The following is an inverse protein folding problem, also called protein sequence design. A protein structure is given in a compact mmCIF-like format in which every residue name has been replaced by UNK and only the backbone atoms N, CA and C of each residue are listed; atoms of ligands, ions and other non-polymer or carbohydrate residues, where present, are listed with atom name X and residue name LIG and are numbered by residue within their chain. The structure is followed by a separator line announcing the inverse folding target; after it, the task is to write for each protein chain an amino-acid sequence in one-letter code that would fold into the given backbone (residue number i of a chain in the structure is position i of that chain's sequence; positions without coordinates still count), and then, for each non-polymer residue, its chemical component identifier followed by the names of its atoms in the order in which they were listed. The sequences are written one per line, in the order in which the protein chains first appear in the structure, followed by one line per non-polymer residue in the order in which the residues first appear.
data_IF_175333965491
#
_entry.id   IF_175333965491
#
_cell.length_a   1.000
_cell.length_b   1.000
_cell.length_c   1.000
_cell.angle_alpha   90.00
_cell.angle_beta   90.00
_cell.angle_gamma   90.00
#
_symmetry.space_group_name_H-M   'P 1'
#
loop_
_entity.id
_entity.type
_entity.pdbx_description
1 polymer ?
#
# COMPACT_ATOMS: atom_id res chain seq x y z
N UNK A 1 -6.81 -5.14 -17.77
CA UNK A 1 -7.87 -5.74 -16.99
C UNK A 1 -7.53 -5.63 -15.60
N UNK A 2 -8.97 -5.56 -14.73
CA UNK A 2 -8.31 -5.63 -13.24
C UNK A 2 -7.89 -6.91 -12.54
N UNK A 3 -7.23 -8.18 -13.39
CA UNK A 3 -6.96 -9.11 -12.61
C UNK A 3 -6.96 -9.22 -10.78
N UNK A 4 -6.01 -8.37 -10.65
CA UNK A 4 -5.23 -8.55 -9.28
C UNK A 4 -6.68 -7.95 -8.31
N UNK A 5 -7.41 -7.12 -8.72
CA UNK A 5 -9.01 -7.04 -7.68
C UNK A 5 -9.77 -8.09 -8.23
N UNK A 6 -9.93 -8.34 -8.85
CA UNK A 6 -10.87 -9.34 -9.58
C UNK A 6 -10.43 -10.77 -8.88
N UNK A 7 -9.14 -11.00 -8.74
CA UNK A 7 -8.65 -12.27 -8.36
C UNK A 7 -8.83 -12.08 -6.22
N UNK A 8 -9.40 -11.29 -6.05
CA UNK A 8 -9.23 -10.67 -4.52
C UNK A 8 -10.71 -10.45 -4.47
N UNK A 9 -11.25 -10.09 -5.54
CA UNK A 9 -12.92 -10.26 -5.06
C UNK A 9 -13.86 -11.53 -5.46
N UNK A 10 -12.80 -12.69 -5.79
CA UNK A 10 -13.18 -14.11 -6.01
C UNK A 10 -13.19 -14.70 -4.35
N UNK A 11 -12.41 -14.18 -3.39
CA UNK A 11 -12.48 -14.47 -2.15
C UNK A 11 -13.15 -13.13 -1.17
N UNK A 12 -14.58 -13.92 -0.67
CA UNK A 12 -15.91 -13.15 -0.24
C UNK A 12 -15.21 -12.43 1.52
N UNK A 13 -15.19 -11.89 1.70
CA UNK A 13 -15.13 -11.63 3.05
C UNK A 13 -16.45 -12.68 3.73
N UNK A 14 -17.29 -12.51 3.28
CA UNK A 14 -18.85 -13.67 3.96
C UNK A 14 -17.72 -14.84 4.41
N UNK A 15 -16.60 -15.59 3.43
CA UNK A 15 -16.17 -17.18 3.59
C UNK A 15 -15.63 -17.03 4.64
N UNK A 16 -15.41 -15.94 5.57
CA UNK A 16 -14.72 -16.10 6.71
C UNK A 16 -15.87 -15.69 7.84
N UNK A 17 -17.16 -15.51 7.94
CA UNK A 17 -18.19 -15.36 8.56
C UNK A 17 -18.42 -13.74 8.24
N UNK A 18 -19.18 -13.25 9.72
CA UNK A 18 -19.70 -11.95 9.85
C UNK A 18 -18.36 -11.13 10.20
N UNK A 19 -17.26 -11.46 10.88
CA UNK A 19 -16.28 -11.10 11.60
C UNK A 19 -15.21 -10.78 10.03
N UNK A 20 -15.30 -11.65 9.17
CA UNK A 20 -14.02 -11.26 8.00
C UNK A 20 -13.96 -9.62 7.10
N UNK A 21 -15.22 -9.08 7.70
CA UNK A 21 -15.39 -7.45 7.01
C UNK A 21 -14.55 -6.50 7.88
N UNK A 22 -14.56 -7.00 8.98
CA UNK A 22 -13.91 -6.26 10.16
C UNK A 22 -12.89 -5.95 9.79
N UNK A 23 -12.02 -7.63 10.16
CA UNK A 23 -10.68 -8.17 9.42
C UNK A 23 -10.24 -7.49 7.93
N UNK A 24 -10.85 -7.52 7.48
CA UNK A 24 -10.59 -6.82 6.02
C UNK A 24 -10.11 -4.97 6.15
N UNK A 25 -10.81 -4.65 7.11
CA UNK A 25 -10.75 -3.30 7.30
C UNK A 25 -9.70 -3.22 7.55
N UNK A 26 -8.91 -4.21 8.96
CA UNK A 26 -7.65 -3.76 9.70
C UNK A 26 -6.62 -4.42 9.02
N UNK A 27 -6.63 -5.13 7.93
CA UNK A 27 -5.51 -5.94 7.06
C UNK A 27 -5.20 -4.45 6.08
N UNK A 28 -6.56 -4.13 5.27
CA UNK A 28 -6.82 -2.99 4.31
C UNK A 28 -5.45 -1.48 5.26
N UNK A 29 -6.19 -1.21 6.04
CA UNK A 29 -5.36 -0.14 7.30
C UNK A 29 -3.97 -0.54 7.11
N UNK A 30 -3.70 -1.66 7.92
CA UNK A 30 -2.51 -2.27 7.98
C UNK A 30 -1.47 -2.52 6.81
N UNK A 31 -1.96 -2.06 6.05
CA UNK A 31 -1.24 -2.65 4.25
C UNK A 31 -0.73 -0.66 3.90
N UNK A 32 -1.98 -0.14 4.25
CA UNK A 32 -1.65 1.19 4.04
C UNK A 32 -0.75 1.96 5.10
N UNK A 33 -0.80 2.04 6.14
CA UNK A 33 0.10 1.77 7.18
C UNK A 33 1.36 1.85 6.68
N UNK A 34 1.79 0.37 6.26
CA UNK A 34 2.92 -0.67 6.50
C UNK A 34 3.58 0.27 5.46
N UNK A 35 3.09 0.85 4.19
CA UNK A 35 3.32 1.00 2.79
C UNK A 35 4.00 2.43 3.09
N UNK A 36 3.26 3.35 3.37
CA UNK A 36 3.18 4.44 3.70
C UNK A 36 4.31 4.62 4.63
N UNK A 37 4.44 3.79 5.85
CA UNK A 37 5.33 4.20 6.75
C UNK A 37 7.71 3.72 6.15
N UNK A 38 7.09 2.69 5.43
CA UNK A 38 8.13 1.93 4.28
C UNK A 38 8.78 2.99 3.33
N UNK A 39 7.89 3.89 2.14
CA UNK A 39 8.14 4.73 1.40
C UNK A 39 9.16 5.86 2.09
N UNK A 40 8.48 6.56 3.13
CA UNK A 40 8.74 7.63 3.70
C UNK A 40 10.36 7.22 4.48
N UNK A 41 10.05 5.71 5.15
CA UNK A 41 11.16 5.60 5.41
C UNK A 41 12.95 5.59 4.57
N UNK A 42 12.52 4.84 3.00
CA UNK A 42 13.36 4.95 2.43
C UNK A 42 13.30 6.27 1.43
N UNK A 43 12.49 7.43 1.73
CA UNK A 43 12.78 8.98 1.49
C UNK A 43 13.88 9.49 2.44
N UNK A 44 13.33 9.45 3.39
CA UNK A 44 13.58 10.43 4.45
C UNK A 44 14.78 9.56 5.14
N UNK A 45 15.23 8.03 5.55
CA UNK A 45 16.66 7.73 6.10
C UNK A 45 17.81 7.28 4.69
N UNK A 46 17.23 6.81 3.23
CA UNK A 46 18.14 6.42 2.32
C UNK A 46 18.71 7.56 1.37
N UNK A 47 17.79 8.52 1.09
CA UNK A 47 17.70 9.52 0.29
C UNK A 47 18.45 10.46 1.17
N UNK A 48 17.40 11.19 2.22
CA UNK A 48 18.11 12.44 2.56
C UNK A 48 18.55 12.21 4.18
N UNK A 49 18.99 11.08 4.48
CA UNK A 49 20.13 10.40 5.66
C UNK A 49 19.34 11.08 6.89
N UNK A 50 18.15 11.62 6.96
CA UNK A 50 17.58 12.20 7.79
C UNK A 50 17.26 11.38 9.26
N UNK A 51 17.11 11.50 10.44
CA UNK A 51 16.81 10.89 11.68
C UNK A 51 15.38 9.36 11.27
N UNK A 52 15.60 8.61 11.90
CA UNK A 52 14.88 7.32 12.21
C UNK A 52 13.14 7.91 12.42
N UNK A 53 13.73 8.47 13.29
CA UNK A 53 12.23 8.97 14.49
C UNK A 53 11.47 10.08 13.69
N UNK A 54 12.11 11.18 12.79
CA UNK A 54 11.72 11.91 11.87
C UNK A 54 10.92 11.87 11.34
N UNK A 55 11.10 9.77 10.28
CA UNK A 55 10.68 9.55 9.23
C UNK A 55 9.36 9.00 9.79
N UNK A 56 9.53 8.57 11.22
CA UNK A 56 7.76 7.92 11.68
C UNK A 56 7.45 8.90 12.01
N UNK A 57 7.57 10.06 12.45
CA UNK A 57 6.82 11.14 12.79
C UNK A 57 6.18 11.54 11.47
N UNK A 58 6.50 11.91 10.51
CA UNK A 58 6.20 12.80 9.24
C UNK A 58 5.20 11.24 8.20
N UNK A 59 6.06 9.71 8.65
CA UNK A 59 4.75 9.04 8.24
C UNK A 59 3.34 8.92 8.58
N UNK A 60 3.40 8.73 9.69
CA UNK A 60 2.12 9.18 10.85
C UNK A 60 1.06 10.23 10.70
N UNK A 61 2.11 11.41 10.30
CA UNK A 61 1.11 12.54 10.33
C UNK A 61 0.73 12.68 9.05
N UNK A 62 1.02 12.27 8.20
CA UNK A 62 0.75 12.39 6.66
C UNK A 62 -0.24 11.04 6.44
N UNK A 63 -0.22 9.66 7.01
CA UNK A 63 -1.09 8.72 7.14
C UNK A 63 -2.40 9.31 7.85
N UNK A 64 -2.09 9.97 9.09
CA UNK A 64 -3.62 10.43 9.81
C UNK A 64 -3.66 11.82 8.57
N UNK A 65 -3.25 12.46 8.24
CA UNK A 65 -3.79 13.69 7.47
C UNK A 65 -4.59 12.95 5.76
N UNK A 66 -3.95 12.07 5.36
CA UNK A 66 -4.70 11.32 4.63
C UNK A 66 -5.78 10.68 4.72
N UNK A 67 -5.63 10.15 5.75
CA UNK A 67 -7.57 9.74 6.18
C UNK A 67 -8.53 10.21 6.49
N UNK A 68 -7.83 11.79 7.24
CA UNK A 68 -9.15 12.92 7.88
C UNK A 68 -9.18 13.65 6.66
N UNK A 69 -8.42 13.47 5.72
CA UNK A 69 -8.70 14.33 4.34
C UNK A 69 -10.10 13.70 3.40
N UNK A 70 -10.26 12.74 3.10
CA UNK A 70 -11.08 11.82 2.79
C UNK A 70 -12.26 12.09 3.54
N UNK A 71 -13.13 12.94 2.59
CA UNK A 71 -14.55 12.77 2.69
C UNK A 71 -15.45 11.26 3.49
N UNK A 72 -16.24 11.79 4.25
CA UNK A 72 -16.77 10.63 4.63
C UNK A 72 -17.44 9.56 3.99
N UNK A 73 -17.90 9.36 3.14
CA UNK A 73 -18.27 8.74 2.33
C UNK A 73 -17.20 8.19 1.43
N UNK A 74 -16.14 9.21 0.98
CA UNK A 74 -14.71 8.58 0.61
C UNK A 74 -14.33 7.38 1.69
N UNK A 75 -14.13 7.36 2.70
CA UNK A 75 -13.99 6.78 3.84
C UNK A 75 -14.58 5.23 3.64
N UNK A 76 -16.01 5.70 3.92
CA UNK A 76 -16.62 4.39 3.84
C UNK A 76 -16.02 3.24 2.75
N UNK A 77 -16.13 4.06 1.18
CA UNK A 77 -16.48 3.30 0.22
C UNK A 77 -14.22 2.93 0.32
N UNK A 78 -13.67 3.26 0.98
CA UNK A 78 -12.52 2.97 0.73
C UNK A 78 -12.12 2.00 1.50
N UNK A 79 -12.08 1.92 2.93
CA UNK A 79 -12.24 0.98 4.14
C UNK A 79 -13.42 -0.04 4.41
N UNK A 80 -14.76 0.06 4.56
CA UNK A 80 -15.56 -0.45 4.97
C UNK A 80 -16.13 -0.89 4.07
N UNK A 81 -16.37 -0.60 2.80
CA UNK A 81 -16.74 -1.33 1.56
C UNK A 81 -16.04 -1.93 0.68
N UNK A 82 -16.20 -3.52 0.76
CA UNK A 82 -14.92 -4.59 0.22
C UNK A 82 -14.68 -4.24 -0.84
N UNK A 83 -15.57 -4.30 -2.03
CA UNK A 83 -15.23 -3.45 -3.58
C UNK A 83 -14.40 -2.55 -3.74
N UNK A 84 -14.35 -1.42 -3.03
CA UNK A 84 -13.82 -0.19 -3.00
C UNK A 84 -12.65 -0.35 -2.29
N UNK A 85 -12.24 -0.92 -0.87
CA UNK A 85 -11.15 -1.37 -0.85
C UNK A 85 -10.02 -2.52 -1.24
N UNK A 86 -10.54 -3.18 -1.78
CA UNK A 86 -9.62 -4.16 -2.61
C UNK A 86 -9.47 -3.15 -4.25
N UNK A 87 -10.50 -2.57 -4.49
CA UNK A 87 -9.95 -1.71 -5.87
C UNK A 87 -9.04 -0.45 -5.68
N UNK A 88 -8.93 -0.01 -4.57
CA UNK A 88 -8.81 1.81 -4.16
C UNK A 88 -7.28 1.30 -3.15
N UNK A 89 -7.98 1.40 -1.86
CA UNK A 89 -6.56 0.73 -0.61
C UNK A 89 -5.88 0.25 -1.24
N UNK A 90 -5.80 -1.42 -0.90
CA UNK A 90 -5.28 -2.39 -1.62
C UNK A 90 -3.93 -1.79 -2.62
N UNK A 91 -4.30 -1.66 -3.64
CA UNK A 91 -4.09 -1.31 -4.97
C UNK A 91 -2.90 -0.18 -4.89
N UNK A 92 -3.36 0.89 -3.77
CA UNK A 92 -2.80 1.76 -3.77
C UNK A 92 -1.81 2.04 -3.22
N UNK A 93 -2.01 0.82 -1.79
CA UNK A 93 -0.75 0.37 -0.69
C UNK A 93 0.48 -0.52 -1.39
N UNK A 94 -0.15 -1.24 -2.14
CA UNK A 94 1.06 -1.98 -3.33
C UNK A 94 1.71 -1.02 -4.06
N UNK A 95 1.20 -0.22 -4.46
CA UNK A 95 1.72 0.98 -5.25
C UNK A 95 2.68 1.73 -4.20
N UNK A 96 2.46 2.49 -3.12
CA UNK A 96 3.23 2.65 -2.63
C UNK A 96 4.44 1.79 -1.59
N UNK A 97 4.35 0.83 -1.32
CA UNK A 97 5.33 -0.35 -1.40
C UNK A 97 6.34 -0.44 -2.16
N UNK A 98 5.38 -0.52 -3.73
CA UNK A 98 6.48 -1.01 -4.69
C UNK A 98 7.30 0.36 -5.32
N UNK A 99 6.96 1.70 -5.08
CA UNK A 99 8.07 3.00 -5.19
C UNK A 99 9.19 2.84 -4.14
N UNK A 100 8.66 2.72 -2.38
CA UNK A 100 9.79 2.40 -1.33
C UNK A 100 10.65 1.40 -1.76
N UNK A 101 10.29 0.19 -2.45
CA UNK A 101 11.65 -0.59 -3.36
C UNK A 101 12.22 -0.18 -4.26
N UNK A 102 11.59 0.64 -5.45
CA UNK A 102 12.06 1.12 -6.16
C UNK A 102 13.34 1.65 -5.47
N UNK A 103 13.15 2.83 -4.88
CA UNK A 103 13.98 3.88 -4.14
C UNK A 103 14.91 2.90 -2.89
N UNK A 104 14.46 2.03 -2.68
CA UNK A 104 15.80 1.16 -1.67
C UNK A 104 16.57 0.40 -2.61
N UNK A 105 16.58 0.21 -3.79
CA UNK A 105 17.29 -0.91 -4.74
C UNK A 105 18.06 0.11 -5.66
N UNK A 106 17.69 1.40 -5.16
CA UNK A 106 18.99 2.14 -5.59
C UNK A 106 20.51 2.57 -4.97
N UNK A 107 19.41 2.77 -3.77
CA UNK A 107 20.50 2.99 -2.30
C UNK A 107 21.02 1.64 -1.94
N UNK A 108 20.50 0.42 -2.00
CA UNK A 108 20.82 -0.90 -1.05
C UNK A 108 22.13 -1.13 -2.25
N UNK A 109 23.46 -2.40 -1.86
CA UNK A 109 24.10 -2.86 -2.54
C UNK A 109 24.10 -4.57 -2.13
N UNK A 110 24.28 -5.13 -3.27
CA UNK A 110 25.29 -6.65 -2.83
C UNK A 110 23.80 -7.01 -3.16
N UNK A 111 23.27 -8.19 -2.32
CA UNK A 111 22.47 -9.42 -2.16
C UNK A 111 20.88 -8.72 -2.18
N UNK A 112 20.75 -7.61 -1.19
CA UNK A 112 19.38 -6.59 -1.00
C UNK A 112 18.61 -5.99 -2.13
N UNK A 113 19.49 -5.61 -2.83
CA UNK A 113 19.19 -4.69 -3.77
C UNK A 113 18.64 -5.76 -4.87
N UNK A 114 18.94 -7.26 -4.57
CA UNK A 114 18.76 -8.38 -5.53
C UNK A 114 17.07 -8.44 -5.53
N UNK A 115 16.98 -9.00 -3.76
CA UNK A 115 15.78 -8.66 -3.34
C UNK A 115 15.09 -7.63 -3.83
N UNK A 116 15.19 -6.29 -3.41
CA UNK A 116 14.41 -5.35 -3.56
C UNK A 116 13.72 -5.14 -4.95
N UNK A 117 14.75 -5.66 -5.71
CA UNK A 117 14.08 -5.51 -6.94
C UNK A 117 13.37 -6.67 -7.73
N UNK A 118 13.61 -7.46 -7.29
CA UNK A 118 12.83 -9.00 -7.69
C UNK A 118 11.21 -8.78 -6.92
N UNK A 119 11.13 -8.10 -5.43
CA UNK A 119 10.18 -7.98 -4.48
C UNK A 119 9.16 -6.48 -5.39
N UNK A 120 10.06 -5.85 -6.13
CA UNK A 120 9.53 -4.47 -6.56
C UNK A 120 8.87 -4.76 -8.18
N UNK A 121 9.63 -5.98 -8.76
CA UNK A 121 8.89 -6.45 -10.38
C UNK A 121 7.45 -7.11 -10.21
N UNK A 122 7.77 -7.92 -8.49
CA UNK A 122 6.32 -8.38 -8.33
C UNK A 122 5.67 -8.17 -7.98
N UNK A 123 5.73 -6.77 -7.10
CA UNK A 123 4.13 -6.21 -6.99
C UNK A 123 4.55 -5.25 -8.08
N UNK A 124 4.73 -4.93 -8.85
CA UNK A 124 4.75 -4.17 -10.18
C UNK A 124 3.90 -4.70 -11.40
N UNK A 125 4.22 -5.82 -11.39
CA UNK A 125 3.14 -6.76 -11.82
C UNK A 125 1.57 -6.70 -11.18
N UNK A 126 1.55 -6.98 -10.29
CA UNK A 126 0.13 -6.97 -9.05
C UNK A 126 -0.51 -5.68 -9.28
N UNK A 127 0.36 -4.38 -9.28
CA UNK A 127 -0.06 -3.09 -9.28
C UNK A 127 -0.68 -3.04 -10.95
N UNK A 128 -0.26 -3.03 -11.85
CA UNK A 128 -0.43 -2.98 -13.43
C UNK A 128 -1.63 -3.75 -13.22
N UNK A 129 -1.79 -4.73 -13.00
CA UNK A 129 -2.91 -5.36 -12.56
C UNK A 129 -4.38 -5.17 -12.25
N UNK A 130 -4.09 -3.67 -11.11
CA UNK A 130 -5.20 -3.50 -10.09
C UNK A 130 -6.25 -2.35 -10.44
N UNK A 131 -5.58 -1.00 -10.42
CA UNK A 131 -6.83 -0.24 -11.39
C UNK A 131 -6.33 0.63 -12.88
N UNK A 132 -6.92 0.65 -13.67
CA UNK A 132 -6.64 1.68 -14.26
C UNK A 132 -5.43 3.06 -13.78
N UNK A 133 -6.22 3.79 -12.94
CA UNK A 133 -5.18 5.04 -12.53
C UNK A 133 -4.03 4.93 -11.95
N UNK A 134 -3.93 3.42 -11.17
CA UNK A 134 -2.87 3.01 -10.63
C UNK A 134 -1.71 2.68 -11.45
N UNK A 135 -1.98 2.06 -12.69
CA UNK A 135 -1.40 1.28 -13.72
C UNK A 135 -0.91 2.49 -14.73
N UNK A 136 -1.53 4.25 -14.31
CA UNK A 136 -0.70 4.85 -15.08
C UNK A 136 -0.13 5.76 -15.04
N UNK A 137 0.19 5.69 -13.41
CA UNK A 137 1.26 6.39 -12.25
C UNK A 137 2.76 5.80 -12.43
#
# INVERSE_FOLDING_TARGET
GYFTSNFLMAIPPSSFGERGYVLTTWIMLGMLSFSVMYLFHAIFVKVFKADKMLSHSVSMLVLFASVQCMCPAGRCEAFYWYSGAVNYIFVHSMSLFFFGLLISAVYDKGKKRIWDLCAASFLGFFTGGGNQLTALN
#
